data_IF_457433531539
#
_entry.id   IF_457433531539
#
_cell.length_a   1.000
_cell.length_b   1.000
_cell.length_c   1.000
_cell.angle_alpha   90.00
_cell.angle_beta   90.00
_cell.angle_gamma   90.00
#
_symmetry.space_group_name_H-M   'P 1'
#
loop_
_entity.id
_entity.type
_entity.pdbx_description
1 polymer ?
#
# COMPACT_ATOMS: atom_id res chain seq x y z
N UNK A 1 -41.70 -12.42 49.68
CA UNK A 1 -41.68 -14.55 50.51
C UNK A 1 -41.56 -14.90 49.24
N UNK A 2 -41.21 -16.44 49.48
CA UNK A 2 -39.62 -16.16 50.35
C UNK A 2 -39.29 -17.02 49.36
N UNK A 3 -37.66 -16.80 49.59
CA UNK A 3 -36.47 -18.24 49.88
C UNK A 3 -37.03 -19.16 50.46
N UNK A 4 -36.29 -20.37 49.17
CA UNK A 4 -36.14 -21.48 49.84
C UNK A 4 -36.39 -22.39 48.58
N UNK A 5 -34.81 -22.91 48.22
CA UNK A 5 -34.70 -24.41 47.44
C UNK A 5 -33.23 -24.16 46.70
N UNK A 6 -32.29 -24.11 47.35
CA UNK A 6 -30.95 -24.73 46.55
C UNK A 6 -30.15 -25.38 47.80
N UNK A 7 -30.64 -26.08 48.28
CA UNK A 7 -29.52 -27.17 48.65
C UNK A 7 -29.89 -28.69 49.33
N UNK A 8 -29.80 -29.12 48.27
CA UNK A 8 -29.91 -30.80 48.21
C UNK A 8 -29.49 -31.52 46.89
N UNK A 9 -28.08 -31.25 46.25
CA UNK A 9 -27.38 -32.76 45.43
C UNK A 9 -25.98 -32.68 45.11
N UNK A 10 -25.60 -32.73 46.19
CA UNK A 10 -24.05 -33.18 46.49
C UNK A 10 -24.05 -34.15 47.76
N UNK A 11 -24.23 -35.56 47.87
CA UNK A 11 -24.21 -36.79 48.68
C UNK A 11 -24.70 -37.82 48.07
N UNK A 12 -23.85 -38.65 46.86
CA UNK A 12 -23.67 -39.88 46.22
C UNK A 12 -23.31 -40.36 45.58
N UNK A 13 -22.19 -40.55 45.88
CA UNK A 13 -20.69 -41.59 44.70
C UNK A 13 -19.63 -41.50 45.09
N UNK A 14 -19.87 -42.32 46.95
CA UNK A 14 -18.63 -42.76 47.20
C UNK A 14 -18.90 -43.93 47.13
N UNK A 15 -18.42 -45.15 46.45
CA UNK A 15 -18.26 -46.42 46.67
C UNK A 15 -18.46 -47.62 45.37
N UNK A 16 -16.94 -47.55 44.68
CA UNK A 16 -16.54 -49.09 44.28
C UNK A 16 -14.82 -48.97 43.81
N UNK A 17 -14.43 -49.77 45.06
CA UNK A 17 -12.94 -50.03 44.70
C UNK A 17 -12.78 -51.36 44.30
N UNK A 18 -11.84 -51.44 43.53
CA UNK A 18 -11.27 -52.08 43.46
C UNK A 18 -10.56 -53.58 42.13
N UNK A 19 -9.50 -52.99 41.77
CA UNK A 19 -9.06 -54.48 41.18
C UNK A 19 -8.82 -54.55 40.01
N UNK A 20 -7.61 -53.67 39.18
CA UNK A 20 -6.24 -54.25 38.23
C UNK A 20 -5.14 -53.39 37.90
N UNK A 21 -4.23 -54.40 38.37
CA UNK A 21 -2.72 -54.57 37.55
C UNK A 21 -2.21 -53.11 36.91
N UNK A 22 -0.93 -52.51 37.51
CA UNK A 22 -0.49 -51.29 36.96
C UNK A 22 0.28 -51.97 35.85
N UNK A 23 -0.05 -51.37 34.20
CA UNK A 23 0.84 -51.09 33.27
C UNK A 23 2.08 -49.98 33.46
N UNK A 24 2.90 -50.57 33.17
CA UNK A 24 4.56 -49.52 33.44
C UNK A 24 4.71 -48.51 32.02
N UNK A 25 3.91 -47.54 31.73
CA UNK A 25 4.27 -46.65 30.75
C UNK A 25 5.84 -46.04 31.49
N UNK A 26 6.50 -46.74 30.29
CA UNK A 26 8.05 -45.35 30.37
C UNK A 26 7.75 -44.09 30.89
N UNK A 27 8.10 -43.44 31.56
CA UNK A 27 8.03 -42.18 31.65
C UNK A 27 9.65 -41.34 30.89
N UNK A 28 8.93 -41.04 29.86
CA UNK A 28 9.95 -40.20 28.81
C UNK A 28 9.90 -38.78 29.73
N UNK A 29 10.96 -38.87 30.33
CA UNK A 29 11.09 -37.19 30.92
C UNK A 29 11.86 -36.48 29.72
N UNK A 30 11.08 -35.65 29.39
CA UNK A 30 11.25 -34.57 28.56
C UNK A 30 11.78 -33.11 29.61
N UNK A 31 13.34 -33.34 28.99
CA UNK A 31 14.02 -32.50 29.56
C UNK A 31 13.48 -30.98 29.28
N UNK A 32 12.88 -29.98 29.80
CA UNK A 32 12.63 -28.86 29.62
C UNK A 32 14.23 -28.43 30.09
N UNK A 33 15.18 -28.40 28.40
CA UNK A 33 15.99 -27.43 28.60
C UNK A 33 15.31 -26.19 28.62
N UNK A 34 15.85 -25.11 29.63
CA UNK A 34 15.74 -23.60 29.69
C UNK A 34 15.91 -23.12 28.25
N UNK A 35 14.83 -22.77 27.23
CA UNK A 35 15.19 -21.59 26.55
C UNK A 35 15.53 -20.47 27.05
N UNK A 36 17.40 -20.32 26.60
CA UNK A 36 17.87 -19.02 27.89
C UNK A 36 17.30 -17.96 26.55
N UNK A 37 16.41 -17.26 26.80
CA UNK A 37 15.86 -15.86 26.27
C UNK A 37 17.35 -15.09 25.96
N UNK A 38 18.02 -15.62 24.77
CA UNK A 38 19.09 -14.59 24.41
C UNK A 38 18.72 -12.79 24.49
N UNK A 39 19.17 -12.07 25.36
CA UNK A 39 19.03 -10.92 25.59
C UNK A 39 18.94 -9.63 24.29
N UNK A 40 17.47 -9.31 23.69
CA UNK A 40 17.89 -8.57 22.61
C UNK A 40 18.57 -7.81 22.18
N UNK A 41 19.33 -8.38 21.27
CA UNK A 41 20.59 -7.35 20.49
C UNK A 41 20.43 -6.14 19.41
N UNK A 42 19.86 -5.32 20.32
CA UNK A 42 19.43 -4.04 19.21
C UNK A 42 20.29 -3.22 18.71
N UNK A 43 20.72 -3.09 17.33
CA UNK A 43 21.66 -2.63 16.43
C UNK A 43 20.79 -1.80 15.22
N UNK A 44 21.33 -0.67 15.34
CA UNK A 44 20.36 0.37 14.70
C UNK A 44 20.97 0.49 13.25
N UNK A 45 20.05 0.27 12.48
CA UNK A 45 20.32 -0.04 10.87
C UNK A 45 19.64 1.48 9.90
N UNK A 46 19.41 2.33 10.75
CA UNK A 46 18.95 3.77 10.17
C UNK A 46 18.14 4.94 11.00
N UNK A 47 18.04 5.85 10.23
CA UNK A 47 17.34 6.91 10.73
C UNK A 47 16.20 7.43 9.77
N UNK A 48 14.82 7.74 9.49
CA UNK A 48 14.21 7.96 8.85
C UNK A 48 13.07 8.92 9.37
N UNK A 49 13.20 10.59 8.73
CA UNK A 49 12.14 11.26 9.34
C UNK A 49 12.19 11.29 10.88
N UNK A 50 13.39 11.77 11.41
CA UNK A 50 13.09 11.74 12.84
C UNK A 50 13.00 10.81 13.84
N UNK A 51 12.67 9.37 12.99
CA UNK A 51 12.22 8.33 13.51
C UNK A 51 13.84 7.47 14.20
N UNK A 52 14.07 6.54 14.66
CA UNK A 52 15.65 5.49 14.62
C UNK A 52 15.14 4.64 14.72
N UNK A 53 15.84 3.49 13.84
CA UNK A 53 15.16 2.20 13.26
C UNK A 53 16.33 1.36 14.17
N UNK A 54 15.96 0.52 14.88
CA UNK A 54 16.72 -0.89 15.04
C UNK A 54 16.01 -2.26 14.72
N UNK A 55 17.14 -2.96 14.77
CA UNK A 55 16.56 -4.62 14.71
C UNK A 55 17.38 -5.08 15.46
N UNK A 56 16.64 -6.06 16.07
CA UNK A 56 17.39 -7.05 17.36
C UNK A 56 17.48 -8.30 16.15
N UNK A 57 19.47 -8.33 16.23
CA UNK A 57 19.87 -9.11 15.67
C UNK A 57 19.87 -10.34 16.13
N UNK A 58 19.80 -10.73 16.62
CA UNK A 58 19.60 -12.38 17.47
C UNK A 58 18.13 -12.97 17.12
N UNK A 59 17.10 -12.02 16.82
CA UNK A 59 15.70 -12.25 16.28
C UNK A 59 15.91 -13.14 14.70
N UNK A 60 16.66 -12.25 14.20
CA UNK A 60 16.24 -12.79 12.90
C UNK A 60 16.34 -14.46 12.46
N UNK A 61 15.15 -14.92 12.13
CA UNK A 61 15.41 -16.45 11.47
C UNK A 61 15.29 -16.46 10.17
N UNK A 62 15.42 -16.98 9.40
CA UNK A 62 15.04 -17.80 8.40
C UNK A 62 14.20 -18.92 8.35
N UNK A 63 12.57 -18.37 7.69
CA UNK A 63 11.91 -19.23 7.79
C UNK A 63 11.60 -20.19 6.69
N UNK A 64 12.18 -19.98 5.51
CA UNK A 64 12.39 -20.69 4.78
C UNK A 64 13.72 -19.96 3.61
N UNK A 65 13.84 -20.65 2.70
CA UNK A 65 14.65 -19.82 1.72
C UNK A 65 14.63 -18.49 0.93
N UNK A 66 13.26 -18.36 1.14
CA UNK A 66 13.12 -16.90 0.94
C UNK A 66 12.36 -16.01 1.90
N UNK A 67 12.02 -16.66 2.92
CA UNK A 67 11.21 -15.52 4.28
C UNK A 67 12.53 -15.32 5.25
N UNK A 68 12.66 -14.53 5.66
CA UNK A 68 13.09 -14.16 6.57
C UNK A 68 11.99 -13.40 8.00
N UNK A 69 12.16 -13.55 9.33
CA UNK A 69 12.04 -13.04 9.94
C UNK A 69 12.75 -12.15 11.21
N UNK A 70 11.92 -11.22 11.57
CA UNK A 70 12.76 -10.12 12.75
C UNK A 70 11.93 -9.02 13.79
N UNK A 71 12.61 -9.30 14.63
CA UNK A 71 12.10 -8.04 15.87
C UNK A 71 12.76 -6.91 15.10
N UNK A 72 11.80 -5.37 14.90
CA UNK A 72 12.46 -3.85 14.75
C UNK A 72 11.72 -3.00 15.60
N UNK A 73 12.42 -2.40 15.73
CA UNK A 73 11.89 -0.98 16.90
C UNK A 73 12.04 0.62 15.93
N UNK A 74 10.86 0.91 15.99
CA UNK A 74 11.34 2.65 15.52
C UNK A 74 10.85 3.11 17.00
N UNK A 75 11.68 4.26 17.09
CA UNK A 75 11.66 4.90 18.25
C UNK A 75 11.52 6.46 17.40
N UNK A 76 10.74 7.27 18.38
CA UNK A 76 10.27 8.83 17.89
C UNK A 76 10.77 9.85 19.12
N UNK A 77 11.26 11.24 18.40
CA UNK A 77 12.05 11.81 19.08
C UNK A 77 11.21 13.02 20.06
N UNK A 78 9.68 12.83 19.27
CA UNK A 78 8.29 13.26 19.75
C UNK A 78 7.12 12.33 19.86
N UNK A 79 6.42 12.00 20.87
CA UNK A 79 5.01 11.10 20.99
C UNK A 79 4.23 10.97 19.78
N UNK A 80 4.40 9.75 19.58
CA UNK A 80 3.02 9.50 18.57
C UNK A 80 1.52 9.59 19.26
N UNK A 81 0.15 9.95 18.30
CA UNK A 81 -0.48 9.98 19.28
C UNK A 81 -1.45 8.93 18.27
N UNK A 82 -2.12 7.85 18.84
CA UNK A 82 -3.06 7.25 17.98
C UNK A 82 -4.48 7.55 18.62
N UNK A 83 -5.37 7.01 18.07
CA UNK A 83 -7.11 6.63 18.02
C UNK A 83 -7.55 7.99 18.42
N UNK A 84 -7.21 8.83 17.99
CA UNK A 84 -8.11 10.27 17.85
C UNK A 84 -7.73 10.71 19.33
N UNK A 85 -6.37 10.37 20.47
CA UNK A 85 -5.87 10.74 21.86
C UNK A 85 -6.07 10.10 22.23
N UNK A 86 -6.46 8.65 21.69
CA UNK A 86 -6.65 7.31 23.15
C UNK A 86 -5.32 7.57 24.05
N UNK A 87 -4.18 7.42 23.25
CA UNK A 87 -3.25 7.34 23.94
C UNK A 87 -1.90 7.71 22.92
N UNK A 88 -0.68 8.03 23.72
CA UNK A 88 0.52 8.52 22.75
C UNK A 88 1.60 7.44 23.13
N UNK A 89 2.65 6.96 22.47
CA UNK A 89 3.73 6.47 22.48
C UNK A 89 4.93 7.31 21.82
N UNK A 90 5.82 6.40 22.53
CA UNK A 90 7.14 6.83 22.01
C UNK A 90 8.15 5.84 21.30
N UNK A 91 7.95 4.47 21.38
CA UNK A 91 8.21 3.50 20.65
C UNK A 91 7.43 1.93 20.01
N UNK A 92 7.86 2.29 19.12
CA UNK A 92 6.78 1.14 18.47
C UNK A 92 8.29 -0.20 18.13
N UNK A 93 7.56 -1.43 18.52
CA UNK A 93 8.26 -2.74 18.18
C UNK A 93 7.33 -3.77 17.45
N UNK A 94 7.91 -4.03 16.49
CA UNK A 94 6.97 -4.66 15.61
C UNK A 94 7.87 -6.26 15.27
N UNK A 95 7.31 -6.83 15.10
CA UNK A 95 7.56 -8.76 14.31
C UNK A 95 6.99 -8.68 13.17
N UNK A 96 8.09 -8.47 12.24
CA UNK A 96 7.68 -9.14 10.36
C UNK A 96 8.13 -10.33 10.33
N UNK A 97 7.41 -10.76 9.42
CA UNK A 97 7.67 -11.64 8.42
C UNK A 97 8.22 -11.08 6.68
N UNK A 98 9.47 -11.42 6.57
CA UNK A 98 9.66 -10.37 4.87
C UNK A 98 10.11 -11.88 3.74
N UNK A 99 9.18 -11.44 2.53
CA UNK A 99 9.76 -12.64 1.61
C UNK A 99 10.34 -11.82 0.87
N UNK A 100 11.71 -12.45 0.73
CA UNK A 100 12.63 -11.35 -0.09
C UNK A 100 12.42 -11.41 -1.55
N UNK A 101 11.99 -12.53 -2.26
CA UNK A 101 12.01 -12.47 -3.94
C UNK A 101 11.24 -11.24 -4.53
N UNK A 102 9.53 -11.50 -3.53
CA UNK A 102 8.81 -11.22 -4.07
C UNK A 102 8.24 -9.70 -3.07
N UNK A 103 9.54 -8.85 -2.56
CA UNK A 103 9.58 -7.85 -1.73
C UNK A 103 7.96 -7.96 -1.20
N UNK A 104 7.55 -8.75 -0.31
CA UNK A 104 6.42 -8.68 0.96
C UNK A 104 6.99 -8.36 1.84
N UNK A 105 6.10 -8.11 2.86
CA UNK A 105 5.82 -8.15 4.47
C UNK A 105 4.65 -8.27 4.87
N UNK A 106 5.08 -9.33 6.21
CA UNK A 106 3.55 -9.89 7.22
C UNK A 106 3.90 -9.12 8.03
N UNK A 107 3.16 -8.31 8.87
CA UNK A 107 3.14 -8.25 10.24
C UNK A 107 3.02 -9.33 10.99
N UNK A 108 3.34 -9.42 11.69
CA UNK A 108 2.60 -10.76 13.16
C UNK A 108 2.92 -10.16 14.10
N UNK A 109 3.39 -9.06 15.20
CA UNK A 109 3.10 -8.70 15.95
C UNK A 109 3.36 -7.46 15.92
N UNK A 110 2.86 -6.22 16.82
CA UNK A 110 2.92 -4.89 17.40
C UNK A 110 2.76 -4.71 18.54
N UNK A 111 4.51 -4.24 19.40
CA UNK A 111 3.26 -3.40 20.58
C UNK A 111 4.21 -2.02 20.51
N UNK A 112 2.98 -1.31 21.03
CA UNK A 112 3.11 0.18 21.40
C UNK A 112 4.05 0.95 22.93
N UNK A 113 4.58 1.57 22.88
CA UNK A 113 5.25 2.24 23.92
C UNK A 113 5.64 3.03 24.93
N UNK A 114 5.18 3.59 26.02
CA UNK A 114 5.61 4.83 26.09
C UNK A 114 7.05 5.18 26.70
N UNK A 115 7.13 6.36 26.69
CA UNK A 115 8.72 6.97 26.99
C UNK A 115 9.54 6.43 27.81
N UNK A 116 8.83 5.64 29.20
CA UNK A 116 9.27 5.28 29.67
C UNK A 116 9.73 3.74 29.43
N UNK A 117 9.03 3.05 28.70
CA UNK A 117 9.35 1.37 27.79
C UNK A 117 8.04 0.78 28.51
N UNK A 118 7.35 0.92 28.99
CA UNK A 118 5.97 0.40 29.27
C UNK A 118 5.24 -0.09 28.20
N UNK A 119 4.97 -1.14 28.47
CA UNK A 119 3.74 -1.15 27.35
C UNK A 119 2.51 -0.80 27.53
N UNK A 120 1.63 -0.14 26.47
CA UNK A 120 0.83 0.58 26.29
C UNK A 120 -0.35 -0.37 25.60
N UNK A 121 -0.17 -0.98 24.52
CA UNK A 121 -1.18 -1.64 23.52
C UNK A 121 -0.03 -2.69 22.91
N UNK A 122 -0.75 -3.62 22.49
CA UNK A 122 -0.05 -4.93 21.72
C UNK A 122 -0.93 -5.61 20.98
N UNK A 123 -0.69 -6.09 19.29
CA UNK A 123 -1.62 -6.26 18.66
C UNK A 123 -1.01 -7.39 18.24
N UNK A 124 -1.37 -8.54 18.07
CA UNK A 124 -1.38 -9.52 16.83
C UNK A 124 -2.15 -9.59 15.50
N UNK A 125 -1.42 -9.85 14.81
CA UNK A 125 -2.05 -10.07 12.91
C UNK A 125 -2.42 -11.16 12.67
N UNK A 126 -3.45 -11.72 12.66
CA UNK A 126 -4.07 -13.45 12.80
C UNK A 126 -3.93 -13.54 10.66
N UNK A 127 -3.22 -12.26 10.32
CA UNK A 127 -3.57 -12.26 8.51
C UNK A 127 -2.31 -12.64 8.03
N UNK A 128 -2.75 -14.09 7.11
CA UNK A 128 -1.42 -14.67 6.15
C UNK A 128 -1.58 -13.65 5.03
N UNK A 129 -1.74 -12.93 4.82
CA UNK A 129 -1.91 -11.67 3.27
C UNK A 129 -0.19 -10.71 3.75
N UNK A 130 0.63 -11.14 3.23
CA UNK A 130 1.62 -10.17 3.24
C UNK A 130 1.48 -8.80 1.84
N UNK A 131 1.86 -7.71 2.62
CA UNK A 131 1.79 -6.98 1.43
C UNK A 131 2.69 -5.88 1.28
N UNK A 132 3.01 -5.37 0.10
CA UNK A 132 4.32 -4.60 -0.29
C UNK A 132 5.53 -4.08 0.24
N UNK A 133 6.37 -4.13 0.45
CA UNK A 133 7.50 -3.90 0.50
C UNK A 133 7.63 -1.97 0.22
N UNK A 134 6.70 -1.00 1.06
CA UNK A 134 6.64 0.35 0.21
C UNK A 134 8.63 1.74 0.15
N UNK A 135 8.60 1.56 -0.91
CA UNK A 135 10.06 2.02 -1.19
C UNK A 135 10.31 2.96 -0.37
N UNK A 136 11.13 3.44 0.19
CA UNK A 136 11.40 4.98 1.23
C UNK A 136 10.20 4.67 2.27
N UNK A 137 10.00 3.60 3.16
CA UNK A 137 9.59 3.44 4.32
C UNK A 137 10.53 2.64 5.50
N UNK A 138 10.35 2.94 6.79
CA UNK A 138 10.68 2.31 7.55
C UNK A 138 10.70 0.58 7.06
N UNK A 139 9.58 0.09 6.70
CA UNK A 139 9.66 -1.45 6.32
C UNK A 139 10.91 -1.71 5.47
N UNK A 140 10.81 -0.80 4.48
CA UNK A 140 12.02 -1.28 3.13
C UNK A 140 13.62 -1.06 3.84
N UNK A 141 13.84 -0.32 4.86
CA UNK A 141 14.83 -0.50 5.72
C UNK A 141 15.09 -1.77 6.66
N UNK A 142 14.50 -2.24 6.99
CA UNK A 142 14.03 -3.18 7.65
C UNK A 142 14.35 -4.46 6.70
N UNK A 143 13.38 -3.82 5.46
CA UNK A 143 13.57 -5.68 4.62
C UNK A 143 14.81 -5.84 3.96
N UNK A 144 15.26 -4.59 3.52
CA UNK A 144 16.93 -4.30 3.11
C UNK A 144 18.36 -4.98 3.86
N UNK A 145 17.66 -4.74 5.42
CA UNK A 145 18.44 -5.73 6.18
C UNK A 145 18.35 -6.99 6.33
N UNK A 146 16.74 -7.75 6.52
CA UNK A 146 16.64 -8.91 6.64
C UNK A 146 17.16 -9.58 5.54
N UNK A 147 16.89 -9.08 4.71
CA UNK A 147 17.04 -9.94 2.57
C UNK A 147 18.51 -10.17 2.18
N UNK A 148 19.30 -8.73 3.33
CA UNK A 148 20.96 -8.86 2.70
C UNK A 148 21.82 -10.05 1.78
N UNK A 149 21.44 -10.89 2.58
CA UNK A 149 21.97 -12.07 2.26
C UNK A 149 22.08 -12.83 1.10
N UNK A 150 19.95 -12.78 1.02
CA UNK A 150 19.30 -13.08 -0.57
C UNK A 150 20.02 -12.14 -1.77
N UNK A 151 19.99 -10.99 -1.18
CA UNK A 151 20.48 -9.96 -2.16
C UNK A 151 21.75 -9.95 -2.65
N UNK A 152 22.82 -10.31 -1.75
CA UNK A 152 23.85 -10.06 -2.37
C UNK A 152 24.12 -10.97 -3.09
N UNK A 153 25.20 -11.21 -4.22
CA UNK A 153 25.68 -11.82 -5.72
C UNK A 153 26.03 -12.86 -4.78
N UNK A 154 25.80 -14.18 -5.38
CA UNK A 154 26.57 -15.14 -4.56
C UNK A 154 28.33 -15.09 -4.65
N UNK A 155 28.72 -15.33 -3.61
CA UNK A 155 30.04 -15.59 -3.56
C UNK A 155 30.62 -16.44 -4.14
N UNK A 156 31.13 -16.10 -5.77
CA UNK A 156 31.57 -17.40 -6.15
C UNK A 156 33.18 -18.44 -5.31
N UNK A 157 32.49 -19.74 -5.54
CA UNK A 157 33.24 -20.01 -4.44
C UNK A 157 34.63 -20.38 -5.83
N UNK A 158 35.58 -19.67 -4.93
CA UNK A 158 37.27 -20.25 -5.38
C UNK A 158 37.12 -21.67 -4.95
N UNK A 159 37.39 -22.46 -6.31
CA UNK A 159 37.48 -23.94 -6.53
C UNK A 159 38.76 -24.09 -5.43
N UNK A 160 39.17 -25.18 -4.89
CA UNK A 160 39.99 -25.13 -4.39
C UNK A 160 40.99 -26.04 -4.89
N UNK A 161 42.47 -26.04 -5.12
CA UNK A 161 43.09 -26.60 -5.63
C UNK A 161 42.85 -27.84 -5.65
N UNK A 162 42.74 -28.94 -7.30
CA UNK A 162 42.91 -30.02 -7.21
C UNK A 162 44.30 -30.61 -7.13
N UNK A 163 44.99 -31.85 -6.40
CA UNK A 163 46.02 -32.08 -6.64
C UNK A 163 46.55 -32.60 -8.25
N UNK A 164 47.78 -32.52 -8.26
CA UNK A 164 48.31 -32.77 -9.95
C UNK A 164 48.09 -34.41 -10.20
N UNK A 165 47.70 -34.42 -11.48
CA UNK A 165 47.49 -35.79 -12.39
C UNK A 165 48.29 -35.71 -13.78
N UNK A 166 48.86 -36.85 -13.65
CA UNK A 166 50.34 -36.82 -14.84
C UNK A 166 49.46 -37.07 -15.56
N UNK A 167 50.13 -36.40 -16.65
CA UNK A 167 50.31 -36.82 -18.10
C UNK A 167 50.17 -38.04 -18.94
N UNK A 168 48.95 -38.09 -19.35
CA UNK A 168 49.48 -39.07 -20.81
C UNK A 168 48.78 -38.67 -22.11
N UNK A 169 49.52 -38.86 -22.75
CA UNK A 169 49.64 -38.44 -24.58
C UNK A 169 48.91 -39.52 -25.32
N UNK A 170 47.91 -38.81 -25.81
CA UNK A 170 47.74 -39.77 -27.01
C UNK A 170 46.67 -38.75 -27.85
N UNK A 171 47.45 -38.61 -29.39
CA UNK A 171 47.19 -37.84 -30.68
C UNK A 171 45.69 -38.61 -31.26
N UNK A 172 44.81 -37.71 -31.37
CA UNK A 172 43.89 -37.47 -32.90
C UNK A 172 43.03 -36.92 -33.00
N UNK A 173 43.04 -36.41 -33.76
CA UNK A 173 42.03 -36.38 -35.20
C UNK A 173 40.72 -34.83 -34.69
N UNK A 174 40.55 -33.99 -35.23
CA UNK A 174 39.64 -33.01 -36.04
C UNK A 174 38.94 -33.26 -36.09
N UNK A 175 37.79 -32.70 -35.39
CA UNK A 175 36.08 -32.99 -36.10
C UNK A 175 35.81 -31.59 -35.44
N UNK A 176 34.96 -30.32 -36.17
CA UNK A 176 34.44 -29.36 -36.47
C UNK A 176 33.08 -30.17 -36.14
N UNK A 177 32.35 -29.63 -35.09
CA UNK A 177 31.11 -29.59 -34.84
C UNK A 177 30.62 -28.40 -35.04
N UNK A 178 29.89 -27.74 -35.83
CA UNK A 178 28.96 -26.13 -35.48
C UNK A 178 27.48 -26.63 -34.62
N UNK A 179 27.72 -26.26 -33.64
CA UNK A 179 26.69 -26.24 -32.58
C UNK A 179 26.17 -24.88 -32.78
N UNK A 180 25.43 -25.26 -33.53
CA UNK A 180 24.10 -23.85 -33.45
C UNK A 180 23.58 -23.60 -32.15
N UNK A 181 23.79 -22.43 -31.73
CA UNK A 181 22.98 -22.13 -30.28
C UNK A 181 21.40 -22.18 -30.58
N UNK A 182 20.69 -22.72 -30.50
CA UNK A 182 18.91 -22.84 -30.37
C UNK A 182 19.04 -21.83 -29.96
N UNK A 183 18.45 -20.42 -30.22
CA UNK A 183 17.78 -19.47 -29.31
C UNK A 183 16.67 -19.77 -28.97
N UNK A 184 16.17 -20.07 -27.40
CA UNK A 184 14.49 -20.58 -27.24
C UNK A 184 13.70 -19.48 -27.67
N UNK A 185 12.84 -19.91 -27.89
CA UNK A 185 11.80 -19.40 -28.73
C UNK A 185 11.20 -18.13 -27.47
N UNK A 186 10.93 -16.48 -27.88
CA UNK A 186 10.69 -16.05 -26.80
C UNK A 186 9.64 -16.33 -26.32
N UNK A 187 9.05 -15.58 -24.68
CA UNK A 187 8.17 -16.08 -23.76
C UNK A 187 6.85 -15.34 -24.38
N UNK A 188 6.41 -16.39 -24.60
CA UNK A 188 4.59 -15.57 -24.88
C UNK A 188 4.53 -14.21 -24.43
N UNK A 189 3.66 -13.05 -24.95
CA UNK A 189 3.47 -11.84 -24.20
C UNK A 189 2.43 -12.38 -23.17
N UNK A 190 2.22 -11.11 -22.08
CA UNK A 190 1.75 -11.71 -21.01
C UNK A 190 0.33 -11.37 -21.44
N UNK A 191 -0.98 -11.97 -20.55
CA UNK A 191 -1.65 -11.67 -20.61
C UNK A 191 -2.64 -10.61 -20.86
N UNK A 192 -3.81 -10.16 -21.46
CA UNK A 192 -3.99 -8.54 -21.23
C UNK A 192 -4.60 -8.33 -19.66
N UNK A 193 -4.71 -7.37 -19.61
CA UNK A 193 -4.78 -7.10 -17.76
C UNK A 193 -6.63 -7.71 -17.59
N UNK A 194 -7.05 -7.74 -16.94
CA UNK A 194 -8.32 -8.70 -16.33
C UNK A 194 -9.18 -7.08 -16.68
N UNK A 195 -10.32 -7.56 -17.88
CA UNK A 195 -11.63 -6.63 -17.65
C UNK A 195 -12.05 -6.40 -16.45
N UNK A 196 -12.37 -5.39 -15.71
CA UNK A 196 -13.15 -4.29 -14.95
C UNK A 196 -14.12 -3.55 -14.67
N UNK A 197 -15.24 -3.36 -14.38
CA UNK A 197 -16.19 -2.37 -14.03
C UNK A 197 -16.20 -1.87 -12.75
N UNK A 198 -17.26 -0.52 -12.97
CA UNK A 198 -17.40 -0.04 -11.17
C UNK A 198 -18.71 -1.05 -11.26
N UNK A 199 -19.52 -1.55 -11.78
CA UNK A 199 -20.74 -2.44 -11.33
C UNK A 199 -21.09 -3.48 -11.87
N UNK A 200 -21.76 -4.47 -11.52
CA UNK A 200 -21.90 -5.63 -11.93
C UNK A 200 -21.24 -6.67 -11.70
N UNK A 201 -21.08 -7.59 -13.01
CA UNK A 201 -20.04 -9.39 -12.54
C UNK A 201 -18.83 -8.91 -12.09
N UNK A 202 -17.98 -7.58 -12.88
CA UNK A 202 -16.76 -7.50 -12.72
C UNK A 202 -16.65 -6.09 -12.04
N UNK A 203 -17.38 -5.66 -10.99
CA UNK A 203 -17.93 -4.18 -10.63
C UNK A 203 -16.43 -4.38 -9.01
N UNK A 204 -16.69 -3.38 -8.76
CA UNK A 204 -15.60 -2.99 -7.74
C UNK A 204 -15.79 -3.54 -6.70
N UNK A 205 -16.72 -4.26 -5.60
CA UNK A 205 -16.47 -5.30 -4.90
C UNK A 205 -16.03 -6.67 -4.99
N UNK A 206 -15.49 -7.12 -6.62
CA UNK A 206 -15.01 -8.30 -7.43
C UNK A 206 -13.63 -8.12 -7.56
N UNK A 207 -12.93 -6.50 -7.95
CA UNK A 207 -11.64 -6.25 -8.38
C UNK A 207 -10.43 -7.45 -7.90
N UNK A 208 -10.59 -7.90 -6.40
CA UNK A 208 -9.32 -8.35 -5.71
C UNK A 208 -9.28 -9.99 -6.02
N UNK A 209 -10.40 -10.07 -7.21
CA UNK A 209 -10.93 -11.34 -7.44
C UNK A 209 -10.73 -11.99 -9.12
N UNK A 210 -10.63 -10.61 -9.56
CA UNK A 210 -10.43 -10.75 -11.10
C UNK A 210 -9.09 -10.96 -11.61
N UNK A 211 -7.70 -10.97 -11.11
CA UNK A 211 -6.43 -11.15 -11.27
C UNK A 211 -5.54 -11.37 -9.90
N UNK A 212 -4.96 -11.90 -10.26
CA UNK A 212 -3.88 -11.98 -8.88
C UNK A 212 -3.40 -10.57 -8.92
N UNK A 213 -2.80 -9.85 -9.73
CA UNK A 213 -2.28 -8.37 -9.95
C UNK A 213 -3.23 -7.61 -9.45
N UNK A 214 -4.88 -7.98 -9.46
CA UNK A 214 -5.68 -7.38 -8.59
C UNK A 214 -6.03 -7.48 -7.34
N UNK A 215 -5.53 -8.35 -6.61
CA UNK A 215 -5.55 -8.94 -5.40
C UNK A 215 -5.74 -7.91 -4.02
N UNK A 216 -4.69 -6.73 -4.39
CA UNK A 216 -4.59 -5.36 -2.89
C UNK A 216 -6.01 -5.03 -3.12
N UNK A 217 -6.85 -4.98 -4.33
CA UNK A 217 -8.25 -4.17 -4.60
C UNK A 217 -9.02 -4.70 -3.38
N UNK A 218 -8.78 -6.14 -3.06
CA UNK A 218 -9.53 -6.75 -1.79
C UNK A 218 -9.18 -7.07 -0.60
N UNK A 219 -7.38 -7.04 -0.79
CA UNK A 219 -6.81 -7.53 0.94
C UNK A 219 -5.83 -6.37 1.02
N UNK A 220 -6.19 -5.13 0.86
CA UNK A 220 -5.55 -3.80 1.06
C UNK A 220 -5.50 -3.33 2.35
N UNK A 221 -5.12 -2.19 2.79
CA UNK A 221 -5.52 -1.94 4.39
C UNK A 221 -5.42 -0.66 4.44
N UNK A 222 -4.47 -0.06 2.69
CA UNK A 222 -4.52 1.57 2.76
C UNK A 222 -5.65 2.41 1.53
N UNK A 223 -6.87 1.55 1.38
CA UNK A 223 -6.97 1.49 0.37
C UNK A 223 -7.87 3.07 0.70
N UNK A 224 -8.11 3.43 -1.41
CA UNK A 224 -8.87 4.45 -1.61
C UNK A 224 -10.16 4.53 -2.31
N UNK A 225 -11.12 5.46 -2.05
CA UNK A 225 -11.60 6.12 -1.84
C UNK A 225 -12.00 6.27 -0.07
N UNK A 226 -11.79 7.21 0.68
CA UNK A 226 -12.61 7.31 1.95
C UNK A 226 -13.41 8.58 2.39
N UNK A 227 -14.23 8.37 3.48
CA UNK A 227 -14.53 9.96 4.57
C UNK A 227 -13.97 9.99 4.71
N UNK A 228 -13.69 11.52 4.90
CA UNK A 228 -12.88 12.09 5.88
C UNK A 228 -13.23 12.91 6.59
N UNK A 229 -13.09 12.16 7.57
CA UNK A 229 -13.26 12.52 8.96
C UNK A 229 -12.32 12.53 10.34
N UNK A 230 -12.31 13.16 11.28
CA UNK A 230 -11.84 13.06 12.93
C UNK A 230 -10.38 13.59 12.34
N UNK A 231 -10.18 14.70 11.58
CA UNK A 231 -8.61 15.28 10.95
C UNK A 231 -7.96 15.80 12.31
N UNK A 232 -7.00 15.74 12.05
CA UNK A 232 -6.09 16.55 13.20
C UNK A 232 -5.19 17.25 12.79
N UNK A 233 -5.80 18.59 12.64
CA UNK A 233 -4.62 19.96 12.65
C UNK A 233 -3.25 20.08 12.69
N UNK A 234 -2.70 19.93 11.49
CA UNK A 234 -0.96 19.95 11.35
C UNK A 234 -0.94 21.23 11.35
N UNK A 235 0.79 21.90 10.98
CA UNK A 235 1.10 22.81 10.29
C UNK A 235 1.96 22.07 9.24
N UNK A 236 0.90 22.06 8.10
CA UNK A 236 1.34 21.44 6.71
C UNK A 236 1.64 22.31 5.79
N UNK A 237 2.82 22.00 5.46
CA UNK A 237 3.32 23.42 4.11
C UNK A 237 2.49 23.05 3.03
N UNK A 238 2.56 24.54 2.57
CA UNK A 238 1.17 24.64 1.56
C UNK A 238 1.79 23.69 0.19
N UNK A 239 0.82 23.37 -0.69
CA UNK A 239 1.11 22.81 -1.81
C UNK A 239 1.30 23.49 -2.86
N UNK A 240 3.08 23.83 -3.61
CA UNK A 240 3.34 24.89 -4.44
C UNK A 240 2.62 24.01 -6.06
N UNK A 241 2.09 24.85 -6.58
CA UNK A 241 1.77 24.30 -7.78
C UNK A 241 2.33 25.27 -8.93
N UNK A 242 2.86 24.47 -9.68
CA UNK A 242 3.88 25.26 -10.98
C UNK A 242 2.90 24.48 -12.58
N UNK A 243 1.55 24.79 -12.94
CA UNK A 243 1.14 23.93 -13.56
C UNK A 243 1.43 25.18 -14.79
N UNK A 244 1.07 24.73 -16.22
CA UNK A 244 1.41 25.77 -17.43
C UNK A 244 0.22 25.33 -18.07
N UNK A 245 -0.03 26.14 -19.23
CA UNK A 245 -1.16 26.09 -20.66
C UNK A 245 -0.57 25.34 -21.50
N UNK A 246 -1.43 23.92 -21.81
CA UNK A 246 -0.77 22.95 -22.37
C UNK A 246 -1.49 22.78 -24.01
N UNK A 247 -1.45 22.28 -25.00
CA UNK A 247 -2.29 21.78 -25.75
C UNK A 247 -3.36 20.39 -25.32
N UNK A 248 -4.85 20.55 -25.43
CA UNK A 248 -5.53 19.53 -25.39
C UNK A 248 -4.61 18.17 -25.89
N UNK A 249 -5.00 17.25 -25.26
CA UNK A 249 -4.74 15.89 -25.20
C UNK A 249 -5.75 15.59 -24.37
N UNK A 250 -7.03 14.53 -24.80
CA UNK A 250 -8.29 14.07 -24.35
C UNK A 250 -8.44 12.58 -24.36
N UNK A 251 -8.97 11.88 -24.01
CA UNK A 251 -9.61 10.45 -23.69
C UNK A 251 -10.43 9.93 -23.03
N UNK A 252 -11.30 9.29 -23.87
CA UNK A 252 -12.35 8.07 -23.25
C UNK A 252 -11.43 6.64 -23.08
N UNK A 253 -11.00 6.10 -21.88
CA UNK A 253 -10.08 5.22 -21.39
C UNK A 253 -10.98 3.76 -21.67
N UNK A 254 -12.28 4.17 -21.25
CA UNK A 254 -13.68 3.24 -21.38
C UNK A 254 -14.02 3.38 -19.67
N UNK A 255 -13.15 3.62 -18.65
CA UNK A 255 -13.97 4.07 -17.47
C UNK A 255 -13.81 5.56 -16.86
N UNK A 256 -12.96 6.85 -17.19
CA UNK A 256 -13.62 7.94 -17.25
C UNK A 256 -12.92 9.25 -18.60
N UNK A 257 -13.09 9.74 -18.76
CA UNK A 257 -12.82 10.70 -19.26
C UNK A 257 -11.35 11.71 -18.88
N UNK A 258 -10.20 11.33 -19.12
CA UNK A 258 -8.74 11.84 -18.66
C UNK A 258 -8.14 12.72 -19.99
N UNK A 259 -7.33 13.34 -19.27
CA UNK A 259 -6.47 14.63 -19.84
C UNK A 259 -5.30 14.36 -19.76
N UNK A 260 -4.06 14.61 -20.98
CA UNK A 260 -3.01 14.34 -21.06
C UNK A 260 -2.04 15.09 -20.79
N UNK A 261 -1.15 15.26 -19.77
CA UNK A 261 -0.44 16.89 -19.61
C UNK A 261 0.68 16.70 -19.06
N UNK A 262 1.28 15.08 -19.20
CA UNK A 262 2.80 15.16 -19.00
C UNK A 262 3.59 16.03 -19.14
N UNK A 263 5.09 16.29 -18.80
CA UNK A 263 5.76 17.38 -19.29
C UNK A 263 5.19 19.00 -18.68
N UNK A 264 4.30 19.26 -18.07
CA UNK A 264 3.18 20.38 -18.43
C UNK A 264 3.33 21.57 -16.73
N UNK A 265 4.07 20.72 -15.97
CA UNK A 265 4.23 21.30 -14.53
C UNK A 265 4.36 20.23 -13.60
N UNK A 266 4.61 20.67 -11.88
CA UNK A 266 5.09 19.92 -11.06
C UNK A 266 4.10 20.59 -9.96
N UNK A 267 3.69 20.13 -8.92
CA UNK A 267 3.41 20.25 -7.33
C UNK A 267 4.54 19.97 -6.77
N UNK A 268 4.92 20.63 -5.40
CA UNK A 268 6.18 20.86 -4.60
C UNK A 268 5.61 20.80 -3.21
N UNK A 269 5.35 19.32 -2.60
CA UNK A 269 4.85 19.13 -1.37
C UNK A 269 6.07 18.57 -0.18
N UNK A 270 6.15 19.14 0.95
CA UNK A 270 6.72 18.57 1.80
C UNK A 270 8.89 18.61 1.58
N UNK A 271 9.01 19.18 0.24
CA UNK A 271 10.14 19.75 0.18
C UNK A 271 10.68 18.32 -1.70
N UNK A 272 9.64 17.85 -1.80
CA UNK A 272 9.36 16.71 -2.94
C UNK A 272 9.08 17.38 -3.85
N UNK A 273 9.20 17.28 -5.41
CA UNK A 273 8.45 17.44 -6.20
C UNK A 273 7.73 16.11 -7.02
N UNK A 274 6.78 16.18 -7.50
CA UNK A 274 5.90 15.36 -8.33
C UNK A 274 5.74 16.10 -10.08
N UNK A 275 5.73 15.37 -10.93
CA UNK A 275 5.32 16.01 -12.19
C UNK A 275 4.09 15.34 -12.17
N UNK A 276 2.91 16.39 -12.89
CA UNK A 276 1.69 16.37 -13.09
C UNK A 276 1.23 15.50 -14.54
N UNK A 277 0.90 14.16 -14.98
CA UNK A 277 0.93 13.68 -15.58
C UNK A 277 -0.38 13.46 -16.27
N UNK A 278 -1.89 13.18 -15.44
CA UNK A 278 -2.48 13.54 -16.17
C UNK A 278 -4.12 14.34 -15.20
N UNK A 279 -5.04 14.44 -15.35
CA UNK A 279 -6.21 14.21 -14.45
C UNK A 279 -7.67 13.85 -15.09
N UNK A 280 -8.18 13.68 -14.54
CA UNK A 280 -9.78 12.58 -14.73
C UNK A 280 -10.52 13.21 -14.00
N UNK A 281 -12.46 12.63 -14.17
CA UNK A 281 -12.93 12.65 -13.55
C UNK A 281 -13.88 11.40 -13.04
N UNK A 282 -14.41 11.20 -11.79
CA UNK A 282 -15.46 10.88 -11.53
C UNK A 282 -16.98 11.67 -11.14
N UNK A 283 -17.85 10.58 -11.17
CA UNK A 283 -18.89 11.12 -10.84
C UNK A 283 -19.94 10.12 -9.90
N UNK A 284 -20.23 10.26 -8.61
CA UNK A 284 -20.45 10.96 -7.80
C UNK A 284 -18.55 11.44 -7.32
N UNK A 285 -18.35 12.10 -6.58
CA UNK A 285 -17.14 12.33 -6.00
C UNK A 285 -16.79 10.83 -4.90
N UNK A 286 -15.62 10.60 -5.66
CA UNK A 286 -14.98 9.03 -4.81
C UNK A 286 -15.17 9.44 -3.10
N UNK A 287 -14.33 10.81 -2.92
CA UNK A 287 -14.13 10.91 -2.00
C UNK A 287 -15.72 11.19 -0.77
N UNK A 288 -15.82 11.66 0.54
CA UNK A 288 -16.65 12.04 1.29
C UNK A 288 -15.63 13.16 2.24
N UNK A 289 -16.25 13.77 2.46
CA UNK A 289 -15.64 14.80 3.54
C UNK A 289 -17.12 14.78 4.47
N UNK A 290 -16.72 14.24 5.97
CA UNK A 290 -17.71 14.37 6.91
C UNK A 290 -19.24 13.74 6.30
N UNK A 291 -19.13 12.63 5.40
CA UNK A 291 -20.14 11.68 5.26
C UNK A 291 -20.73 12.33 3.86
N UNK A 292 -20.29 13.98 3.69
CA UNK A 292 -20.52 14.63 1.87
C UNK A 292 -20.30 14.23 0.98
N UNK A 293 -20.79 13.46 0.23
CA UNK A 293 -20.71 13.42 -1.29
C UNK A 293 -20.45 14.56 -2.11
N UNK A 294 -19.98 15.10 -2.73
CA UNK A 294 -20.32 15.85 -4.32
C UNK A 294 -20.67 15.53 -5.45
N UNK A 295 -20.90 16.29 -6.57
CA UNK A 295 -21.16 15.91 -7.37
C UNK A 295 -19.81 15.31 -8.17
N UNK A 296 -19.33 15.73 -8.87
CA UNK A 296 -18.34 15.29 -9.16
C UNK A 296 -16.57 15.09 -8.40
N UNK A 297 -15.97 14.77 -8.45
CA UNK A 297 -14.56 15.15 -8.07
C UNK A 297 -13.36 15.02 -9.27
N UNK A 298 -12.16 15.63 -9.10
CA UNK A 298 -11.11 15.84 -10.44
C UNK A 298 -10.23 15.26 -9.84
N UNK A 299 -9.87 14.47 -10.21
CA UNK A 299 -8.30 13.86 -9.63
C UNK A 299 -7.22 14.28 -10.81
N UNK A 300 -6.25 14.90 -10.14
CA UNK A 300 -4.65 15.24 -10.48
C UNK A 300 -3.92 14.12 -10.32
N UNK A 301 -2.89 13.47 -10.78
CA UNK A 301 -2.35 12.29 -10.95
C UNK A 301 -1.13 12.83 -10.82
N UNK A 302 0.34 12.53 -10.18
CA UNK A 302 1.25 13.28 -9.97
C UNK A 302 2.36 12.41 -9.99
N UNK A 303 3.65 12.00 -10.29
CA UNK A 303 4.32 11.37 -10.40
C UNK A 303 5.79 12.26 -9.61
N UNK A 304 6.63 11.77 -8.65
CA UNK A 304 8.04 11.83 -8.14
C UNK A 304 9.34 11.40 -9.12
N UNK A 305 10.20 11.86 -9.08
CA UNK A 305 11.09 11.18 -9.81
C UNK A 305 11.75 9.84 -9.39
N UNK A 306 10.98 9.59 -8.19
CA UNK A 306 11.76 8.09 -7.59
C UNK A 306 10.36 7.55 -7.74
N UNK A 307 9.29 7.59 -8.62
CA UNK A 307 8.45 6.68 -8.70
C UNK A 307 7.18 6.87 -8.12
N UNK A 308 6.83 7.70 -7.04
CA UNK A 308 6.42 8.07 -6.07
C UNK A 308 4.96 8.55 -6.59
N UNK A 309 3.33 7.75 -6.38
CA UNK A 309 1.96 8.77 -6.58
C UNK A 309 2.18 9.52 -5.52
N UNK A 310 0.91 10.83 -6.22
CA UNK A 310 0.51 11.98 -5.15
C UNK A 310 -0.45 11.97 -6.17
N UNK A 311 -2.14 12.46 -5.64
CA UNK A 311 -3.08 12.70 -6.35
C UNK A 311 -3.88 14.25 -5.27
N UNK A 312 -3.80 14.85 -6.24
CA UNK A 312 -4.79 16.34 -5.57
C UNK A 312 -5.94 16.07 -5.89
N UNK A 313 -6.86 15.90 -5.09
CA UNK A 313 -8.15 15.82 -5.45
C UNK A 313 -9.40 16.92 -5.69
N UNK A 314 -9.81 17.70 -6.30
CA UNK A 314 -10.64 18.90 -6.45
C UNK A 314 -12.01 18.38 -6.33
N UNK A 315 -12.77 18.64 -4.94
CA UNK A 315 -14.05 18.47 -4.92
C UNK A 315 -15.25 19.33 -6.10
N UNK A 316 -15.74 18.97 -6.62
CA UNK A 316 -16.56 19.80 -7.56
C UNK A 316 -18.27 19.66 -7.29
N UNK A 317 -18.81 20.93 -7.17
CA UNK A 317 -20.15 20.99 -6.61
C UNK A 317 -21.01 22.07 -7.88
N UNK A 318 -22.52 21.29 -7.99
CA UNK A 318 -23.06 22.26 -8.93
C UNK A 318 -23.44 24.04 -8.13
N UNK A 319 -23.26 24.77 -9.27
CA UNK A 319 -22.99 26.18 -9.50
C UNK A 319 -22.57 26.66 -10.89
N UNK A 320 -21.58 27.88 -10.66
CA UNK A 320 -21.18 28.28 -12.13
C UNK A 320 -20.71 27.39 -12.94
N UNK A 321 -20.91 27.79 -14.05
CA UNK A 321 -20.19 27.30 -15.24
C UNK A 321 -18.32 27.36 -15.39
N UNK A 322 -18.22 26.01 -15.29
CA UNK A 322 -16.10 26.45 -15.17
C UNK A 322 -15.54 25.93 -16.96
N UNK A 323 -14.88 27.42 -17.01
CA UNK A 323 -14.48 27.09 -18.66
C UNK A 323 -13.58 25.92 -19.09
N UNK A 324 -12.79 25.75 -18.60
CA UNK A 324 -11.92 24.22 -18.82
C UNK A 324 -12.84 23.31 -18.96
N UNK A 325 -13.74 22.74 -17.96
CA UNK A 325 -14.54 21.48 -18.28
C UNK A 325 -15.83 21.49 -19.45
N UNK A 326 -15.92 23.09 -20.12
CA UNK A 326 -16.30 23.70 -21.18
C UNK A 326 -15.75 23.16 -22.26
N UNK A 327 -14.42 23.43 -22.29
CA UNK A 327 -13.47 23.27 -23.27
C UNK A 327 -13.09 21.61 -23.57
N UNK A 328 -13.35 21.37 -22.23
CA UNK A 328 -13.10 19.41 -22.26
C UNK A 328 -14.21 18.80 -22.79
N UNK A 329 -15.76 19.47 -22.94
CA UNK A 329 -16.63 18.48 -22.69
C UNK A 329 -17.09 18.96 -24.63
N UNK A 330 -16.46 19.56 -25.02
CA UNK A 330 -16.58 20.75 -26.33
C UNK A 330 -15.71 19.79 -27.25
N UNK A 331 -14.78 18.87 -26.60
CA UNK A 331 -13.70 17.85 -27.50
C UNK A 331 -13.60 16.96 -26.80
N UNK A 332 -14.76 16.26 -26.44
CA UNK A 332 -14.75 14.35 -26.09
C UNK A 332 -14.65 14.04 -26.99
N UNK A 333 -13.71 12.89 -27.01
CA UNK A 333 -13.75 11.89 -28.13
C UNK A 333 -14.74 10.97 -28.49
N UNK A 334 -14.93 10.83 -29.45
CA UNK A 334 -16.43 10.07 -30.17
C UNK A 334 -16.07 8.50 -30.30
N UNK A 335 -14.62 7.90 -29.85
CA UNK A 335 -14.60 6.50 -29.45
C UNK A 335 -13.72 6.39 -28.33
N UNK A 336 -13.89 4.85 -28.25
CA UNK A 336 -12.84 5.01 -26.58
C UNK A 336 -11.77 4.76 -27.22
N UNK A 337 -10.75 4.89 -25.97
CA UNK A 337 -8.86 4.63 -26.11
C UNK A 337 -8.72 5.51 -27.58
N UNK A 338 -9.15 6.10 -27.99
CA UNK A 338 -8.81 6.88 -28.93
C UNK A 338 -8.57 8.24 -28.55
N UNK A 339 -7.36 9.26 -28.24
CA UNK A 339 -7.27 10.44 -27.58
C UNK A 339 -7.54 11.08 -29.07
N UNK A 340 -8.01 12.27 -28.70
CA UNK A 340 -8.36 13.43 -29.29
C UNK A 340 -7.04 14.29 -28.57
N UNK A 341 -6.39 14.91 -29.80
CA UNK A 341 -5.26 15.93 -29.72
C UNK A 341 -5.86 17.26 -30.46
N UNK A 342 -5.24 18.43 -29.98
CA UNK A 342 -5.25 19.74 -30.74
C UNK A 342 -4.41 20.52 -30.32
N UNK A 343 -3.68 20.85 -30.99
CA UNK A 343 -2.24 21.85 -30.80
C UNK A 343 -3.05 23.32 -30.53
N UNK A 344 -3.90 23.43 -31.24
CA UNK A 344 -4.48 25.07 -31.13
C UNK A 344 -5.23 24.88 -29.91
N UNK A 345 -6.14 24.12 -29.20
CA UNK A 345 -6.94 24.61 -28.25
C UNK A 345 -5.88 24.31 -26.66
N UNK A 346 -5.50 25.21 -26.34
CA UNK A 346 -4.93 25.36 -25.08
C UNK A 346 -5.58 25.25 -23.71
N UNK A 347 -5.46 24.51 -22.64
CA UNK A 347 -6.09 24.33 -21.16
C UNK A 347 -5.05 24.98 -20.01
N UNK A 348 -5.47 24.88 -19.24
CA UNK A 348 -4.67 25.18 -18.23
C UNK A 348 -5.19 24.84 -16.76
N UNK A 349 -4.31 23.68 -16.20
CA UNK A 349 -5.32 22.91 -15.03
C UNK A 349 -5.61 23.54 -13.93
N UNK A 350 -4.41 24.92 -14.00
CA UNK A 350 -4.74 25.71 -12.68
C UNK A 350 -6.06 26.32 -12.42
N UNK A 351 -6.90 26.16 -13.69
CA UNK A 351 -8.54 26.48 -13.28
C UNK A 351 -9.18 25.53 -12.77
N UNK A 352 -8.84 24.38 -12.62
CA UNK A 352 -9.72 23.09 -11.44
C UNK A 352 -9.11 23.68 -9.90
N UNK A 353 -8.17 24.56 -9.78
CA UNK A 353 -8.05 24.65 -8.34
C UNK A 353 -8.76 25.81 -7.56
N UNK A 354 -9.11 25.28 -6.32
CA UNK A 354 -9.70 26.59 -5.91
C UNK A 354 -8.72 27.89 -5.61
N UNK A 355 -9.19 29.15 -4.74
CA UNK A 355 -8.47 29.89 -4.62
C UNK A 355 -7.67 29.55 -2.83
N UNK A 356 -8.82 28.97 -2.21
CA UNK A 356 -8.40 28.64 -0.68
C UNK A 356 -7.70 27.00 -1.30
N UNK A 357 -6.36 26.69 -0.95
CA UNK A 357 -5.75 25.42 -1.18
C UNK A 357 -5.50 25.11 -0.13
N UNK A 358 -6.26 25.25 1.51
CA UNK A 358 -6.03 24.23 2.76
C UNK A 358 -6.88 22.89 2.03
N UNK A 359 -5.80 21.49 2.82
CA UNK A 359 -6.11 20.37 2.32
C UNK A 359 -6.20 19.48 3.73
N UNK A 360 -6.87 17.92 3.20
CA UNK A 360 -6.67 17.10 3.87
C UNK A 360 -5.20 16.25 3.26
N UNK A 361 -4.45 15.76 3.94
CA UNK A 361 -3.73 14.22 3.11
C UNK A 361 -3.66 13.32 4.63
N UNK A 362 -3.70 12.46 3.96
CA UNK A 362 -3.27 10.77 4.44
C UNK A 362 -2.53 9.60 3.44
N UNK A 363 -2.03 8.77 3.76
CA UNK A 363 -1.69 7.69 2.40
C UNK A 363 -2.85 6.71 2.02
N UNK A 364 -2.95 6.80 1.16
CA UNK A 364 -4.27 6.06 0.36
C UNK A 364 -3.32 5.02 -0.89
N UNK A 365 -4.56 4.10 -1.47
CA UNK A 365 -4.36 3.84 -2.90
C UNK A 365 -4.75 4.42 -4.10
N UNK A 366 -4.51 4.05 -5.34
CA UNK A 366 -4.92 3.89 -6.52
C UNK A 366 -6.55 3.22 -6.38
N UNK A 367 -7.28 4.30 -6.88
CA UNK A 367 -9.13 4.04 -6.55
C UNK A 367 -9.54 3.08 -8.14
N UNK A 368 -8.40 2.53 -9.31
CA UNK A 368 -9.08 1.37 -9.70
C UNK A 368 -7.98 0.45 -9.91
N UNK A 369 -8.18 -0.88 -10.53
CA UNK A 369 -7.45 -1.59 -10.22
C UNK A 369 -5.51 -1.01 -10.71
N UNK A 370 -5.13 -1.45 -10.80
CA UNK A 370 -4.50 -2.85 -9.54
C UNK A 370 -4.87 -2.30 -8.18
N UNK A 371 -5.29 -1.00 -7.30
CA UNK A 371 -5.39 -0.57 -6.36
C UNK A 371 -4.09 -0.41 -5.37
N UNK A 372 -3.29 0.22 -6.13
CA UNK A 372 -1.71 -0.02 -5.43
C UNK A 372 -1.42 1.08 -4.57
N UNK A 373 -1.21 0.63 -3.62
CA UNK A 373 -1.19 1.38 -1.99
C UNK A 373 0.08 2.42 -2.18
N UNK A 374 0.26 3.25 -1.05
CA UNK A 374 1.62 4.04 -1.13
C UNK A 374 1.24 5.41 -1.74
N UNK A 375 -0.04 5.83 -2.37
CA UNK A 375 -0.63 7.36 -3.15
C UNK A 375 -0.49 8.11 -2.05
N UNK A 376 0.35 9.22 -2.16
CA UNK A 376 0.05 10.77 -1.27
C UNK A 376 -1.20 11.30 -1.63
N UNK A 377 -2.40 11.44 -1.37
CA UNK A 377 -3.90 11.72 -1.16
C UNK A 377 -3.56 13.31 -0.30
N UNK A 378 -3.50 14.37 -1.64
CA UNK A 378 -3.97 15.89 -1.34
C UNK A 378 -5.28 16.89 -1.41
N UNK A 379 -6.27 16.31 -0.43
CA UNK A 379 -7.71 16.72 -0.93
C UNK A 379 -8.01 17.67 -0.30
N UNK A 380 -8.32 18.71 -1.53
CA UNK A 380 -8.78 20.62 -1.08
C UNK A 380 -10.39 20.38 -0.68
N UNK A 381 -9.58 21.29 0.91
CA UNK A 381 -11.13 21.34 1.35
C UNK A 381 -12.54 22.18 0.79
N UNK A 382 -11.84 22.95 -0.29
CA UNK A 382 -12.81 23.95 -0.81
C UNK A 382 -13.18 23.96 -2.11
N UNK A 383 -14.26 23.20 -2.26
CA UNK A 383 -14.99 22.58 -3.91
C UNK A 383 -15.13 23.80 -4.81
N UNK A 384 -14.76 23.02 -6.24
CA UNK A 384 -14.81 24.45 -6.65
C UNK A 384 -16.24 24.05 -7.86
N UNK A 385 -16.65 24.80 -8.74
CA UNK A 385 -17.54 25.08 -8.87
C UNK A 385 -18.18 24.05 -10.70
N UNK A 386 -19.05 23.57 -11.14
CA UNK A 386 -19.21 22.99 -12.66
C UNK A 386 -20.35 22.93 -12.85
N UNK A 387 -21.47 24.12 -13.57
CA UNK A 387 -22.97 23.99 -14.31
C UNK A 387 -23.44 22.44 -14.21
N UNK A 388 -24.60 22.80 -13.96
CA UNK A 388 -25.79 21.29 -13.51
C UNK A 388 -25.33 20.59 -15.02
N UNK A 389 -25.30 21.42 -16.73
CA UNK A 389 -25.31 20.96 -17.49
C UNK A 389 -24.06 20.04 -17.85
N UNK A 390 -23.00 21.22 -16.98
CA UNK A 390 -21.64 19.99 -17.31
C UNK A 390 -21.78 18.56 -16.46
N UNK A 391 -22.29 18.61 -15.37
CA UNK A 391 -22.41 17.60 -14.53
C UNK A 391 -23.36 16.68 -15.12
N UNK A 392 -24.17 17.17 -16.02
CA UNK A 392 -24.96 15.83 -16.53
C UNK A 392 -24.62 15.58 -17.61
N UNK A 393 -23.48 16.39 -18.41
CA UNK A 393 -23.37 16.44 -19.53
C UNK A 393 -21.84 15.23 -19.35
N UNK A 394 -20.93 15.20 -18.06
CA UNK A 394 -20.15 14.28 -17.83
C UNK A 394 -21.47 12.57 -17.52
N UNK A 395 -22.78 12.85 -17.07
CA UNK A 395 -23.75 12.14 -16.42
C UNK A 395 -24.08 11.30 -17.43
N UNK A 396 -23.91 11.84 -18.46
CA UNK A 396 -24.45 10.93 -19.86
C UNK A 396 -23.36 9.44 -20.47
N UNK A 397 -22.27 10.10 -20.25
CA UNK A 397 -21.39 9.00 -20.43
C UNK A 397 -21.14 7.66 -19.13
N UNK A 398 -20.92 8.60 -18.25
CA UNK A 398 -19.89 7.70 -16.76
C UNK A 398 -20.95 8.28 -16.04
N UNK A 399 -22.87 7.41 -16.05
CA UNK A 399 -23.36 7.78 -14.90
C UNK A 399 -22.96 7.06 -13.41
N UNK A 400 -21.82 6.38 -13.05
CA UNK A 400 -21.28 6.19 -11.88
C UNK A 400 -20.00 5.82 -12.53
N UNK A 401 -18.71 6.38 -11.95
CA UNK A 401 -17.37 5.53 -12.20
C UNK A 401 -16.84 5.90 -10.79
N UNK A 402 -17.32 5.85 -9.71
CA UNK A 402 -17.03 6.14 -8.10
C UNK A 402 -16.86 4.68 -7.91
N UNK A 403 -15.03 4.33 -7.03
CA UNK A 403 -15.18 3.30 -5.97
C UNK A 403 -15.91 3.38 -4.72
N UNK A 404 -16.72 2.34 -4.59
CA UNK A 404 -17.12 2.38 -3.20
C UNK A 404 -16.32 2.94 -1.83
N UNK A 405 -16.73 3.58 -0.98
CA UNK A 405 -15.89 3.89 0.16
C UNK A 405 -14.92 2.77 0.48
N UNK A 406 -13.89 2.85 0.95
CA UNK A 406 -12.79 2.12 1.68
C UNK A 406 -12.72 2.22 3.06
N UNK A 407 -12.30 0.97 3.83
CA UNK A 407 -11.80 1.47 5.80
C UNK A 407 -10.87 2.38 5.90
N UNK A 408 -11.10 3.62 6.57
CA UNK A 408 -9.98 4.23 7.09
C UNK A 408 -9.11 3.78 7.35
N UNK A 409 -9.01 2.27 8.18
CA UNK A 409 -7.94 1.08 8.79
C UNK A 409 -6.99 2.21 9.90
N UNK A 410 -7.72 3.04 10.62
CA UNK A 410 -6.92 3.29 11.70
C UNK A 410 -5.78 4.07 11.10
N UNK A 411 -5.74 4.89 9.87
CA UNK A 411 -5.43 5.78 9.09
C UNK A 411 -5.38 7.14 9.85
N UNK A 412 -4.52 7.95 10.31
CA UNK A 412 -4.50 9.03 10.67
C UNK A 412 -4.22 10.19 9.13
N UNK A 413 -5.40 11.15 9.13
CA UNK A 413 -5.98 12.00 8.23
C UNK A 413 -5.24 13.32 9.22
N UNK A 414 -4.49 14.47 8.01
CA UNK A 414 -3.91 15.47 8.74
C UNK A 414 -4.21 16.54 7.66
N UNK A 415 -5.11 17.70 8.39
CA UNK A 415 -5.53 18.67 8.02
C UNK A 415 -4.59 19.96 7.84
N UNK A 416 -4.31 20.71 6.79
CA UNK A 416 -3.91 21.87 6.78
C UNK A 416 -4.94 22.96 8.02
N UNK A 417 -4.16 23.82 8.54
CA UNK A 417 -4.33 24.79 9.28
C UNK A 417 -4.99 26.01 8.33
#
# INVERSE_FOLDING_TARGET
>A
MPRKLLHQAIDRLHRHAANSLPLALPLIAAALLPLHAEAANWSSIGKKTGTKIEVDTASLVRVTDDKFRVWYRESYAKPQIIDSGAFSFSRLTVLSEFHCSKRLMLPVRRTYLAGNGSELKSENFESKDATPVIPDSVAETVFNFACKEKLAPEPTVAAAPSPPVVAENSKTAKQKSKTGKEEAPPAPPPPPPAHWEYEGKTGAAKWGKLSEDYAVCGIGQRQSPIDIRETIGADLPPIRFAYKAVPLSIVDNGHTIQVNVAGTGSITVDGEDYELLQFHFHKPSEEKINGKTYDMVAHLVHKSKAGKLAVVAVMLQAGKEQNLIRTLWNNLPLEQNKPVDKSETKIDPTQLLPEKRSYFTYIGSLTTPPCSEGVLWLVLKTPTQASKEQIAGFGKIYKNNARPIQSRGGRVIKESR
#
